data_IF_932996978337
#
_entry.id   IF_932996978337
#
_cell.length_a   1.000
_cell.length_b   1.000
_cell.length_c   1.000
_cell.angle_alpha   90.00
_cell.angle_beta   90.00
_cell.angle_gamma   90.00
#
_symmetry.space_group_name_H-M   'P 1'
#
loop_
_entity.id
_entity.type
_entity.pdbx_description
1 polymer ?
#
# COMPACT_ATOMS: atom_id res chain seq x y z
N UNK A 1 -6.34 6.55 11.62
CA UNK A 1 -5.28 6.19 12.35
C UNK A 1 -3.90 6.24 11.04
N UNK A 2 -3.69 6.37 9.71
CA UNK A 2 -3.05 5.76 9.59
C UNK A 2 -1.93 6.96 8.62
N UNK A 3 -2.22 8.76 9.38
CA UNK A 3 -1.50 9.86 8.71
C UNK A 3 -0.29 9.41 10.05
N UNK A 4 0.22 9.03 10.73
CA UNK A 4 1.50 8.83 12.23
C UNK A 4 2.29 7.40 11.14
N UNK A 5 1.50 7.30 10.06
CA UNK A 5 2.72 6.19 9.40
C UNK A 5 3.55 6.84 8.22
N UNK A 6 3.43 7.50 7.71
CA UNK A 6 4.33 8.76 6.85
C UNK A 6 5.03 9.87 7.74
N UNK A 7 5.89 9.15 7.28
CA UNK A 7 7.28 9.89 8.45
C UNK A 7 7.97 10.95 7.36
N UNK A 8 7.57 10.54 5.85
CA UNK A 8 8.78 10.58 4.83
C UNK A 8 8.17 12.04 4.02
N UNK A 9 9.44 12.48 3.49
CA UNK A 9 8.23 13.71 2.57
C UNK A 9 7.39 13.53 2.05
N UNK A 10 5.96 13.89 1.80
CA UNK A 10 4.58 13.44 0.92
C UNK A 10 4.56 14.99 -0.18
N UNK A 11 5.02 13.98 -1.29
CA UNK A 11 4.65 14.48 -2.60
C UNK A 11 2.77 14.16 -3.53
N UNK A 12 2.01 15.35 -3.57
CA UNK A 12 0.82 15.58 -3.64
C UNK A 12 0.65 15.46 -5.30
N UNK A 13 1.90 16.72 -6.10
CA UNK A 13 1.78 16.99 -7.03
C UNK A 13 1.98 15.83 -7.95
N UNK A 14 1.65 15.69 -9.05
CA UNK A 14 1.43 14.42 -10.12
C UNK A 14 2.97 14.61 -10.95
N UNK A 15 3.54 16.40 -11.55
CA UNK A 15 4.07 16.61 -12.30
C UNK A 15 5.49 16.66 -11.40
N UNK A 16 5.75 17.21 -10.17
CA UNK A 16 6.84 16.63 -9.09
C UNK A 16 7.18 15.53 -9.59
N UNK A 17 6.28 14.81 -8.36
CA UNK A 17 6.46 13.41 -8.63
C UNK A 17 7.57 12.79 -10.09
N UNK A 18 6.57 12.66 -11.32
CA UNK A 18 7.46 12.68 -12.70
C UNK A 18 8.67 13.13 -12.96
N UNK A 19 8.62 14.29 -12.85
CA UNK A 19 9.73 14.87 -13.16
C UNK A 19 11.35 14.17 -12.10
N UNK A 20 10.88 14.07 -11.19
CA UNK A 20 11.79 13.22 -10.27
C UNK A 20 12.15 11.85 -10.42
N UNK A 21 10.65 11.26 -10.76
CA UNK A 21 10.87 9.56 -11.61
C UNK A 21 12.11 9.48 -12.58
N UNK A 22 11.66 10.52 -13.31
CA UNK A 22 12.15 10.66 -15.00
C UNK A 22 13.58 10.70 -14.57
N UNK A 23 13.97 11.69 -13.96
CA UNK A 23 15.16 12.37 -13.51
C UNK A 23 16.28 10.67 -13.25
N UNK A 24 15.82 10.24 -12.36
CA UNK A 24 16.27 8.77 -11.49
C UNK A 24 15.75 7.44 -12.18
N UNK A 25 15.19 7.58 -13.53
CA UNK A 25 15.15 6.06 -14.24
C UNK A 25 13.96 5.15 -13.06
N UNK A 26 13.25 5.82 -12.47
CA UNK A 26 12.67 5.22 -11.32
C UNK A 26 11.11 4.91 -11.95
N UNK A 27 10.64 4.14 -11.36
CA UNK A 27 8.85 3.40 -11.35
C UNK A 27 8.69 4.43 -10.10
N UNK A 28 8.83 4.11 -9.03
CA UNK A 28 8.15 4.84 -7.45
C UNK A 28 9.23 5.25 -7.00
N UNK A 29 9.18 6.19 -6.40
CA UNK A 29 10.43 6.91 -4.75
C UNK A 29 10.09 5.58 -3.86
N UNK A 30 11.22 5.21 -3.19
CA UNK A 30 11.64 4.49 -2.36
C UNK A 30 12.09 5.01 -1.00
N UNK A 31 11.13 5.17 0.15
CA UNK A 31 11.55 5.76 1.35
C UNK A 31 12.48 5.28 2.41
N UNK A 32 12.45 3.93 2.34
CA UNK A 32 12.82 2.64 3.25
C UNK A 32 13.77 2.06 2.58
N UNK A 33 14.93 1.10 3.66
CA UNK A 33 15.97 -0.33 2.84
C UNK A 33 14.77 -1.49 2.73
N UNK A 34 15.14 -2.29 1.94
CA UNK A 34 14.56 -3.47 1.21
C UNK A 34 15.98 -4.34 2.04
N UNK A 35 15.50 -5.89 2.20
CA UNK A 35 13.91 -6.19 2.25
C UNK A 35 13.02 -5.52 3.61
N UNK A 36 11.77 -5.24 3.74
CA UNK A 36 11.54 -4.95 5.53
C UNK A 36 10.04 -5.26 5.30
N UNK A 37 9.74 -5.49 7.33
CA UNK A 37 8.25 -5.56 7.19
C UNK A 37 7.14 -4.47 7.05
N UNK A 38 7.79 -3.50 6.63
CA UNK A 38 7.05 -1.83 6.16
C UNK A 38 7.85 -1.15 5.20
N UNK A 39 7.39 -0.62 4.44
CA UNK A 39 7.92 -0.15 2.86
C UNK A 39 7.33 1.25 2.63
N UNK A 40 7.68 2.45 3.10
CA UNK A 40 6.74 3.78 2.48
C UNK A 40 6.98 3.96 0.64
N UNK A 41 6.63 4.09 -0.01
CA UNK A 41 6.29 3.99 -1.37
C UNK A 41 5.96 5.35 -2.16
N UNK A 42 6.37 5.94 -2.91
CA UNK A 42 5.49 7.15 -3.47
C UNK A 42 5.66 7.21 -5.66
N UNK A 43 4.28 6.72 -5.44
CA UNK A 43 4.04 6.30 -7.43
C UNK A 43 3.00 7.20 -7.45
N UNK A 44 2.75 7.19 -9.33
CA UNK A 44 1.61 7.22 -9.64
C UNK A 44 0.91 6.19 -9.67
N UNK A 45 -0.77 6.77 -9.51
CA UNK A 45 -1.66 5.97 -9.89
C UNK A 45 -3.34 6.95 -10.06
N UNK A 46 -4.87 6.09 -9.92
CA UNK A 46 -5.90 6.91 -10.33
C UNK A 46 -6.34 6.55 -9.33
N UNK A 47 -7.83 7.63 -8.40
CA UNK A 47 -8.71 7.54 -8.26
C UNK A 47 -9.60 8.11 -8.47
N UNK A 48 -11.07 7.71 -8.70
CA UNK A 48 -11.71 8.08 -9.54
C UNK A 48 -11.75 8.79 -10.79
N UNK A 49 -10.48 8.39 -11.46
CA UNK A 49 -10.46 8.64 -13.18
C UNK A 49 -9.56 9.84 -13.05
N UNK A 50 -9.10 10.61 -12.04
CA UNK A 50 -8.30 11.40 -11.43
C UNK A 50 -6.72 10.87 -11.11
N UNK A 51 -5.58 11.49 -12.13
CA UNK A 51 -4.29 11.00 -11.78
C UNK A 51 -4.11 11.61 -10.41
N UNK A 52 -3.46 10.78 -9.88
CA UNK A 52 -2.82 10.84 -7.62
C UNK A 52 -1.68 10.20 -7.67
N UNK A 53 -0.80 11.06 -6.60
CA UNK A 53 0.53 10.85 -6.22
C UNK A 53 -0.21 9.60 -5.08
N UNK A 54 0.14 8.45 -5.16
CA UNK A 54 -0.40 7.87 -4.21
C UNK A 54 0.97 7.53 -3.10
N UNK A 55 0.63 8.27 -1.85
CA UNK A 55 1.83 7.88 -0.86
C UNK A 55 1.27 6.77 0.29
N UNK A 56 1.92 5.83 -0.30
CA UNK A 56 1.60 4.16 0.12
C UNK A 56 2.76 3.50 1.35
N UNK A 57 1.92 2.98 2.09
CA UNK A 57 2.44 2.24 3.44
C UNK A 57 2.03 0.73 2.83
N UNK A 58 2.99 0.07 2.69
CA UNK A 58 3.24 -1.69 2.89
C UNK A 58 3.59 -1.76 4.16
N UNK A 59 2.43 -2.78 4.50
CA UNK A 59 3.05 -3.41 5.47
C UNK A 59 2.74 -4.89 5.16
N UNK A 60 3.70 -5.87 6.35
CA UNK A 60 3.04 -7.59 6.57
C UNK A 60 2.12 -6.89 7.60
N UNK A 61 1.46 -8.63 7.78
CA UNK A 61 0.10 -8.57 8.48
C UNK A 61 0.77 -8.63 9.63
N UNK A 62 2.28 -9.21 10.32
CA UNK A 62 2.88 -9.45 11.50
C UNK A 62 3.36 -8.16 11.96
N UNK A 63 3.54 -7.07 11.03
CA UNK A 63 3.87 -6.12 11.30
C UNK A 63 2.76 -5.12 11.54
N UNK A 64 1.74 -5.01 11.02
CA UNK A 64 0.82 -4.37 11.54
C UNK A 64 -0.38 -4.86 12.71
N UNK A 65 -0.41 -6.48 13.04
CA UNK A 65 -0.71 -6.49 14.06
C UNK A 65 -0.30 -6.16 15.61
N UNK A 66 0.88 -5.50 15.44
CA UNK A 66 1.66 -5.22 16.48
C UNK A 66 0.80 -3.82 17.30
N UNK A 67 0.48 -3.02 16.11
CA UNK A 67 -0.22 -1.84 16.65
C UNK A 67 -1.63 -2.12 16.78
N UNK A 68 -2.21 -3.10 16.07
CA UNK A 68 -3.54 -3.45 15.69
C UNK A 68 -4.04 -4.81 16.47
N UNK A 69 -3.76 -5.00 17.77
CA UNK A 69 -4.49 -6.21 18.17
C UNK A 69 -5.91 -6.62 17.62
N UNK A 70 -5.80 -7.46 16.68
CA UNK A 70 -6.86 -7.94 15.85
C UNK A 70 -7.14 -9.43 16.78
N UNK A 71 -8.59 -9.36 17.19
CA UNK A 71 -9.03 -10.26 18.20
C UNK A 71 -9.40 -11.83 17.33
N UNK A 72 -9.63 -11.48 15.84
CA UNK A 72 -9.70 -12.42 14.33
C UNK A 72 -8.88 -12.04 13.35
N UNK A 73 -8.17 -13.74 12.75
CA UNK A 73 -7.34 -13.58 11.81
C UNK A 73 -7.74 -12.58 10.60
N UNK A 74 -6.12 -11.52 10.69
CA UNK A 74 -6.60 -10.76 9.85
C UNK A 74 -6.10 -11.24 8.40
N UNK A 75 -7.35 -10.57 7.91
CA UNK A 75 -7.42 -10.33 6.16
C UNK A 75 -6.33 -9.13 5.61
N UNK A 76 -5.99 -9.52 4.49
CA UNK A 76 -4.95 -8.55 3.59
C UNK A 76 -6.39 -7.31 3.35
N UNK A 77 -5.58 -6.50 3.28
CA UNK A 77 -6.66 -4.67 3.06
C UNK A 77 -6.14 -3.87 2.18
N UNK A 78 -6.74 -2.87 2.01
CA UNK A 78 -6.51 -1.33 1.56
C UNK A 78 -6.96 -0.53 2.10
N UNK A 79 -6.31 0.35 2.50
CA UNK A 79 -7.17 1.83 3.44
C UNK A 79 -6.44 2.78 2.36
N UNK A 80 -7.56 3.62 2.25
CA UNK A 80 -7.48 5.05 1.44
C UNK A 80 -7.81 6.10 2.43
N UNK A 81 -7.12 7.23 2.85
CA UNK A 81 -7.58 8.53 2.97
C UNK A 81 -7.08 9.79 2.13
N UNK A 82 -7.99 10.46 2.12
CA UNK A 82 -7.45 11.45 1.12
C UNK A 82 -7.16 13.04 2.14
N UNK A 83 -6.45 13.92 2.54
CA UNK A 83 -6.64 15.10 3.34
C UNK A 83 -5.87 16.19 3.01
N UNK A 84 -6.57 17.10 2.68
CA UNK A 84 -6.30 18.25 1.89
C UNK A 84 -5.33 18.37 0.68
N UNK A 85 -6.14 17.38 -0.16
CA UNK A 85 -5.05 16.79 -1.41
C UNK A 85 -4.28 15.88 -1.72
N UNK A 86 -3.71 15.60 -0.31
CA UNK A 86 -2.90 14.47 -0.44
C UNK A 86 -3.44 12.83 -0.20
N UNK A 87 -3.40 12.18 -1.32
CA UNK A 87 -3.69 10.74 -1.11
C UNK A 87 -2.59 9.74 -0.51
N UNK A 88 -2.88 9.25 0.55
CA UNK A 88 -2.40 8.22 1.42
C UNK A 88 -3.11 6.61 1.41
N UNK A 89 -2.18 5.72 1.10
CA UNK A 89 -2.58 4.30 0.56
C UNK A 89 -1.62 3.41 1.52
N UNK A 90 -2.86 2.91 2.34
CA UNK A 90 -2.26 1.70 3.33
C UNK A 90 -2.48 0.21 2.48
N UNK A 91 -1.43 -0.50 2.31
CA UNK A 91 -1.68 -1.60 2.09
C UNK A 91 -0.97 -2.97 3.04
N UNK A 92 -1.96 -3.57 3.71
CA UNK A 92 -1.38 -4.89 4.86
C UNK A 92 -1.29 -6.57 3.33
N UNK A 93 -0.67 -6.60 3.82
CA UNK A 93 -0.33 -7.79 2.71
C UNK A 93 0.04 -9.69 3.94
N UNK A 94 -0.19 -10.43 3.50
CA UNK A 94 -0.20 -11.37 3.54
C UNK A 94 1.63 -12.14 3.33
N UNK A 95 2.83 -11.64 3.30
CA UNK A 95 3.59 -12.17 3.42
C UNK A 95 5.14 -11.60 4.35
N UNK A 96 6.13 -12.58 4.34
CA UNK A 96 6.68 -12.73 5.22
C UNK A 96 7.66 -11.34 5.34
N UNK A 97 8.08 -10.85 3.93
CA UNK A 97 8.89 -9.65 3.77
C UNK A 97 8.35 -8.90 2.42
N UNK A 98 8.76 -7.64 2.24
CA UNK A 98 8.64 -6.69 1.70
C UNK A 98 9.66 -6.85 0.63
N UNK A 99 9.55 -6.95 -0.38
CA UNK A 99 10.76 -6.66 -1.40
C UNK A 99 10.43 -5.95 -2.55
N UNK A 100 11.52 -5.71 -3.73
CA UNK A 100 11.13 -5.22 -5.02
C UNK A 100 9.76 -5.88 -5.67
N UNK A 101 9.53 -7.29 -5.64
CA UNK A 101 8.75 -7.92 -6.20
C UNK A 101 7.14 -7.40 -5.59
N UNK A 102 7.41 -7.96 -4.39
CA UNK A 102 5.82 -6.95 -3.58
C UNK A 102 5.57 -5.86 -3.94
N UNK A 103 6.45 -4.81 -3.68
CA UNK A 103 6.60 -3.48 -4.46
C UNK A 103 5.93 -3.27 -5.82
N UNK A 104 5.78 -4.06 -6.78
CA UNK A 104 5.95 -4.12 -8.23
C UNK A 104 4.47 -4.79 -8.39
N UNK A 105 4.48 -5.84 -7.50
CA UNK A 105 2.97 -6.34 -7.86
C UNK A 105 1.96 -5.53 -7.13
N UNK A 106 2.21 -5.29 -6.19
CA UNK A 106 1.28 -3.86 -5.28
C UNK A 106 0.89 -2.43 -6.37
N UNK A 107 1.79 -2.44 -6.72
CA UNK A 107 1.37 -1.12 -7.61
C UNK A 107 0.54 -1.05 -8.76
N UNK A 108 0.94 -2.92 -9.37
CA UNK A 108 -0.33 -3.33 -10.47
C UNK A 108 -1.49 -3.62 -9.77
N UNK A 109 -1.67 -4.08 -8.81
CA UNK A 109 -3.05 -4.52 -8.35
C UNK A 109 -3.64 -3.09 -8.17
N UNK A 110 -2.57 -2.25 -7.67
CA UNK A 110 -3.50 -1.02 -7.44
C UNK A 110 -4.39 0.26 -8.50
N UNK A 111 -2.89 0.18 -9.67
CA UNK A 111 -3.71 0.35 -10.77
C UNK A 111 -4.91 -0.16 -11.34
N UNK A 112 -4.95 -1.43 -11.28
CA UNK A 112 -5.37 -2.38 -11.92
C UNK A 112 -7.17 -2.27 -10.84
N UNK A 113 -7.02 -2.09 -9.83
CA UNK A 113 -8.42 -2.27 -9.01
C UNK A 113 -9.48 -1.42 -9.07
N UNK A 114 -10.64 -1.65 -10.14
CA UNK A 114 -11.69 -0.89 -10.28
C UNK A 114 -12.54 -0.74 -9.21
N UNK A 115 -12.36 -0.97 -7.97
CA UNK A 115 -13.31 -0.91 -6.82
C UNK A 115 -12.63 0.59 -5.95
N UNK A 116 -11.53 1.16 -6.57
CA UNK A 116 -10.62 1.95 -5.86
C UNK A 116 -11.64 3.01 -5.10
N UNK A 117 -11.80 2.96 -4.15
CA UNK A 117 -12.40 4.16 -3.56
C UNK A 117 -11.78 4.39 -1.87
N UNK A 118 -12.03 5.89 -1.31
CA UNK A 118 -11.38 6.32 -0.05
C UNK A 118 -12.44 5.00 1.34
N UNK A 119 -11.79 4.76 2.12
CA UNK A 119 -11.64 4.21 3.50
C UNK A 119 -11.28 2.46 2.94
N UNK A 120 -11.51 1.79 3.80
CA UNK A 120 -11.06 0.84 4.25
C UNK A 120 -11.73 -0.94 3.45
N UNK A 121 -10.84 -1.79 2.56
CA UNK A 121 -11.31 -2.39 1.98
C UNK A 121 -10.66 -3.49 2.27
N UNK A 122 -11.26 -4.83 2.72
CA UNK A 122 -10.63 -6.05 2.67
C UNK A 122 -10.40 -6.94 1.44
N UNK A 123 -9.63 -7.88 1.93
CA UNK A 123 -9.27 -8.56 0.71
C UNK A 123 -8.58 -9.50 0.42
N UNK A 124 -9.10 -10.68 -0.39
CA UNK A 124 -8.49 -12.15 -0.21
C UNK A 124 -9.30 -12.90 0.64
N UNK A 125 -9.56 -14.33 0.37
CA UNK A 125 -10.68 -15.56 0.91
C UNK A 125 -9.64 -16.16 2.06
N UNK A 126 -10.13 -16.81 3.31
CA UNK A 126 -9.65 -17.39 3.89
C UNK A 126 -8.96 -18.65 2.75
N UNK A 127 -7.71 -19.21 2.44
CA UNK A 127 -7.33 -20.82 2.36
C UNK A 127 -8.10 -21.56 3.29
N UNK A 128 -9.05 -22.06 2.39
CA UNK A 128 -9.67 -23.38 2.52
C UNK A 128 -8.92 -24.11 2.55
N UNK A 129 -8.17 -24.79 3.65
CA UNK A 129 -7.41 -25.59 4.24
C UNK A 129 -7.87 -26.35 5.22
N UNK A 130 -8.91 -26.06 5.73
CA UNK A 130 -9.62 -27.37 6.77
C UNK A 130 -10.46 -27.37 6.45
N UNK A 131 -10.67 -29.24 6.43
CA UNK A 131 -11.94 -30.19 6.30
C UNK A 131 -11.83 -30.97 4.80
N UNK A 132 -10.69 -31.68 4.88
CA UNK A 132 -11.37 -33.07 4.10
C UNK A 132 -10.38 -33.73 5.43
N UNK A 133 -10.56 -34.18 6.22
CA UNK A 133 -10.56 -35.64 6.75
C UNK A 133 -11.99 -35.97 7.64
N UNK A 134 -13.09 -36.58 7.26
CA UNK A 134 -13.97 -37.39 8.60
C UNK A 134 -13.53 -38.69 8.44
#
# INVERSE_FOLDING_TARGET
MTKSIFQGRTISDVTILQARLDELGLKYLLQDGLPAARVCIQFEGRLYDTRVVWNACIRTMEEYALENPVSSDPQQLISIEVEAGVHYLEVVLNVSEIDRAVIERTIIMIRKYKRLKEGRHEYGARSKTEQRYS
#
